data_IF_696495516059
#
_entry.id   IF_696495516059
#
_cell.length_a   1.000
_cell.length_b   1.000
_cell.length_c   1.000
_cell.angle_alpha   90.00
_cell.angle_beta   90.00
_cell.angle_gamma   90.00
#
_symmetry.space_group_name_H-M   'P 1'
#
loop_
_entity.id
_entity.type
_entity.pdbx_description
1 polymer ?
#
# COMPACT_ATOMS: atom_id res chain seq x y z
N UNK A 1 2.79 3.48 -38.28
CA UNK A 1 1.66 2.90 -37.59
C UNK A 1 1.89 1.25 -37.88
N UNK A 2 1.85 0.10 -36.81
CA UNK A 2 2.45 -1.56 -37.35
C UNK A 2 2.31 -1.94 -36.50
N UNK A 3 2.43 -2.86 -37.07
CA UNK A 3 2.26 -4.56 -36.20
C UNK A 3 3.62 -5.30 -36.72
N UNK A 4 4.52 -6.45 -35.72
CA UNK A 4 5.61 -7.00 -36.17
C UNK A 4 4.51 -7.93 -35.81
N UNK A 5 4.66 -9.12 -36.20
CA UNK A 5 4.39 -10.41 -35.51
C UNK A 5 5.92 -11.21 -35.86
N UNK A 6 5.82 -12.19 -34.41
CA UNK A 6 6.56 -13.26 -34.67
C UNK A 6 5.92 -14.51 -33.92
N UNK A 7 5.99 -15.71 -33.89
CA UNK A 7 5.31 -16.43 -33.45
C UNK A 7 4.87 -16.58 -32.34
N UNK A 8 5.46 -15.85 -30.93
CA UNK A 8 5.13 -16.01 -29.95
C UNK A 8 4.31 -14.50 -29.22
N UNK A 9 4.64 -13.66 -30.31
CA UNK A 9 4.51 -11.62 -29.60
C UNK A 9 3.86 -10.91 -30.89
N UNK A 10 3.29 -10.43 -30.38
CA UNK A 10 2.65 -9.20 -31.52
C UNK A 10 3.31 -7.58 -31.03
N UNK A 11 3.70 -6.95 -31.83
CA UNK A 11 4.30 -5.37 -31.14
C UNK A 11 3.39 -5.34 -31.92
N UNK A 12 2.99 -3.68 -30.91
CA UNK A 12 2.03 -2.88 -31.20
C UNK A 12 2.88 -1.41 -31.27
N UNK A 13 2.80 -0.41 -32.36
CA UNK A 13 3.40 0.61 -32.13
C UNK A 13 3.00 1.69 -32.94
N UNK A 14 2.40 3.24 -32.84
CA UNK A 14 1.72 4.11 -33.09
C UNK A 14 3.25 5.16 -33.11
N UNK A 15 3.08 6.06 -34.77
CA UNK A 15 3.62 7.53 -35.07
C UNK A 15 4.12 8.36 -33.88
N UNK A 16 3.23 8.51 -33.37
CA UNK A 16 3.11 9.13 -31.77
C UNK A 16 3.53 8.41 -30.84
N UNK A 17 3.48 7.53 -30.17
CA UNK A 17 3.94 6.80 -29.31
C UNK A 17 2.56 7.00 -28.25
N UNK A 18 1.16 6.94 -28.81
CA UNK A 18 0.44 6.83 -28.20
C UNK A 18 -0.41 5.75 -28.74
N UNK A 19 -1.22 4.88 -27.72
CA UNK A 19 -2.00 3.54 -28.23
C UNK A 19 -3.39 3.70 -27.38
N UNK A 20 -4.26 3.75 -27.83
CA UNK A 20 -5.76 3.92 -27.37
C UNK A 20 -5.94 1.88 -27.16
N UNK A 21 -6.33 1.60 -26.02
CA UNK A 21 -6.85 0.21 -25.88
C UNK A 21 -8.49 0.47 -25.35
N UNK A 22 -9.07 -0.56 -25.91
CA UNK A 22 -10.80 -0.49 -25.42
C UNK A 22 -10.82 -2.09 -24.72
N UNK A 23 -11.09 -1.60 -23.37
CA UNK A 23 -11.31 -3.10 -22.30
C UNK A 23 -12.59 -3.32 -22.94
N UNK A 24 -12.86 -4.92 -22.14
CA UNK A 24 -14.03 -5.83 -22.62
C UNK A 24 -15.14 -4.94 -21.99
N UNK A 25 -15.19 -4.19 -20.79
CA UNK A 25 -16.08 -3.34 -20.26
C UNK A 25 -16.54 -1.98 -20.90
N UNK A 26 -15.71 -1.96 -21.90
CA UNK A 26 -16.25 -0.60 -22.47
C UNK A 26 -15.61 0.41 -22.84
N UNK A 27 -14.49 0.33 -21.29
CA UNK A 27 -13.45 1.64 -20.68
C UNK A 27 -12.70 2.07 -21.97
N UNK A 28 -12.05 3.04 -22.34
CA UNK A 28 -11.19 3.54 -23.05
C UNK A 28 -9.78 4.26 -22.32
N UNK A 29 -8.76 3.37 -22.73
CA UNK A 29 -7.40 4.00 -21.88
C UNK A 29 -6.25 4.16 -23.56
N UNK A 30 -6.21 5.63 -22.36
CA UNK A 30 -4.77 5.70 -23.68
C UNK A 30 -3.36 5.64 -22.99
N UNK A 31 -2.53 4.74 -23.59
CA UNK A 31 -1.49 4.12 -23.16
C UNK A 31 0.16 5.28 -23.90
N UNK A 32 0.96 5.33 -23.25
CA UNK A 32 2.10 6.18 -23.89
C UNK A 32 2.95 5.05 -24.12
N UNK A 33 4.27 5.42 -25.15
CA UNK A 33 5.21 3.81 -25.76
C UNK A 33 4.72 3.28 -26.97
N UNK A 34 4.60 1.95 -26.26
CA UNK A 34 4.10 0.47 -27.31
C UNK A 34 3.53 -0.56 -26.58
N UNK A 35 2.88 -1.41 -27.19
CA UNK A 35 2.05 -2.45 -26.13
C UNK A 35 2.99 -3.73 -27.63
N UNK A 36 3.21 -4.94 -25.98
CA UNK A 36 3.47 -5.73 -26.75
C UNK A 36 1.93 -7.00 -26.17
N UNK A 37 1.40 -8.10 -26.90
CA UNK A 37 0.69 -9.27 -26.57
C UNK A 37 2.10 -10.27 -26.48
N UNK A 38 2.72 -10.89 -25.07
CA UNK A 38 3.08 -11.70 -25.06
C UNK A 38 2.59 -12.98 -24.59
N UNK A 39 3.00 -14.35 -24.12
CA UNK A 39 2.55 -15.57 -23.58
C UNK A 39 3.21 -15.09 -22.24
N UNK A 40 2.10 -16.06 -21.05
CA UNK A 40 2.86 -15.83 -19.96
C UNK A 40 2.94 -17.35 -19.33
N UNK A 41 2.76 -17.43 -18.17
CA UNK A 41 3.73 -18.67 -17.07
C UNK A 41 2.29 -19.54 -16.74
N UNK A 42 1.21 -18.85 -16.73
CA UNK A 42 -0.27 -19.68 -17.20
C UNK A 42 -0.77 -20.11 -18.11
N UNK A 43 -0.16 -19.80 -19.73
CA UNK A 43 -0.40 -20.92 -20.54
C UNK A 43 -1.78 -19.95 -21.34
N UNK A 44 -1.58 -18.44 -20.66
CA UNK A 44 -2.63 -17.58 -21.63
C UNK A 44 -1.38 -16.20 -21.85
N UNK A 45 -2.29 -15.28 -22.23
CA UNK A 45 -0.90 -13.93 -22.86
C UNK A 45 -1.55 -12.77 -21.84
N UNK A 46 -0.35 -12.04 -21.72
CA UNK A 46 -0.73 -10.75 -20.87
C UNK A 46 -0.33 -9.85 -22.23
N UNK A 47 -0.79 -8.14 -21.80
CA UNK A 47 -0.21 -6.48 -22.98
C UNK A 47 0.15 -6.42 -21.73
N UNK A 48 1.79 -6.13 -22.06
CA UNK A 48 2.60 -5.36 -21.74
C UNK A 48 2.79 -4.05 -22.10
N UNK A 49 2.94 -3.08 -21.44
CA UNK A 49 3.13 -1.49 -22.00
C UNK A 49 4.62 -1.21 -21.72
N UNK A 50 5.52 -0.71 -22.64
CA UNK A 50 6.62 -0.83 -23.00
C UNK A 50 6.59 0.87 -23.18
N UNK A 51 7.03 1.72 -22.00
CA UNK A 51 6.99 3.02 -21.33
C UNK A 51 7.72 3.35 -21.18
N UNK A 52 8.69 5.31 -21.24
CA UNK A 52 9.73 5.56 -20.81
C UNK A 52 9.24 6.08 -19.19
N UNK A 53 9.69 5.68 -18.01
CA UNK A 53 9.51 5.68 -16.83
C UNK A 53 8.79 7.38 -16.61
N UNK A 54 9.49 8.26 -16.85
CA UNK A 54 8.81 9.84 -16.60
C UNK A 54 7.66 9.70 -17.21
N UNK A 55 7.06 9.03 -18.68
CA UNK A 55 5.69 9.04 -18.99
C UNK A 55 4.82 7.85 -18.41
N UNK A 56 5.00 6.89 -17.47
CA UNK A 56 4.74 6.09 -16.60
C UNK A 56 4.04 6.64 -15.37
N UNK A 57 4.56 7.62 -14.92
CA UNK A 57 4.71 8.35 -13.83
C UNK A 57 3.47 9.48 -13.90
N UNK A 58 3.13 9.99 -15.34
CA UNK A 58 1.74 10.90 -15.36
C UNK A 58 0.75 9.71 -15.55
N UNK A 59 1.12 8.65 -15.70
CA UNK A 59 -0.51 7.56 -15.48
C UNK A 59 -0.09 7.01 -14.19
N UNK A 60 0.30 7.31 -12.96
CA UNK A 60 0.68 6.70 -11.96
C UNK A 60 0.21 8.00 -10.98
N UNK A 61 0.84 8.81 -10.66
CA UNK A 61 0.75 10.15 -9.51
C UNK A 61 -0.40 10.73 -9.48
N UNK A 62 -1.57 10.60 -10.65
CA UNK A 62 -3.05 11.69 -10.36
C UNK A 62 -3.02 10.55 -10.22
N UNK A 63 -3.54 9.22 -9.99
CA UNK A 63 -4.46 8.19 -9.75
C UNK A 63 -4.10 7.94 -7.93
N UNK A 64 -2.88 7.77 -7.77
CA UNK A 64 -2.04 7.47 -6.56
C UNK A 64 -2.80 8.66 -5.15
N UNK A 65 -2.59 9.89 -5.26
CA UNK A 65 -2.42 10.89 -4.38
C UNK A 65 -3.78 11.34 -4.56
N UNK A 66 -4.17 11.53 -5.89
CA UNK A 66 -5.98 12.27 -5.63
C UNK A 66 -5.66 13.65 -6.43
N UNK A 67 -6.60 13.82 -7.38
CA UNK A 67 -6.42 15.77 -7.94
C UNK A 67 -6.47 16.32 -7.22
N UNK A 68 -6.77 16.72 -6.10
CA UNK A 68 -6.65 17.98 -4.89
C UNK A 68 -5.75 18.18 -4.14
N UNK A 69 -4.38 16.86 -4.69
CA UNK A 69 -2.98 17.28 -3.75
C UNK A 69 -2.42 18.69 -3.76
N UNK A 70 -2.03 19.16 -2.98
CA UNK A 70 -0.99 20.20 -3.22
C UNK A 70 0.21 20.14 -3.73
N UNK A 71 1.32 21.06 -4.43
CA UNK A 71 1.89 20.56 -5.48
C UNK A 71 3.25 20.07 -4.69
N UNK A 72 3.75 20.44 -3.22
CA UNK A 72 4.61 19.36 -2.69
C UNK A 72 3.98 18.39 -2.38
N UNK A 73 2.94 17.91 -2.28
CA UNK A 73 2.20 16.38 -2.17
C UNK A 73 2.70 15.33 -3.46
N UNK A 74 2.17 16.18 -4.20
CA UNK A 74 2.49 15.17 -5.57
C UNK A 74 3.85 15.07 -6.25
N UNK A 75 4.99 16.31 -5.09
CA UNK A 75 5.92 16.15 -5.65
C UNK A 75 6.55 14.81 -5.12
N UNK A 76 6.28 14.82 -3.44
CA UNK A 76 6.73 13.61 -2.70
C UNK A 76 6.15 12.15 -3.31
N UNK A 77 4.74 12.22 -3.68
CA UNK A 77 5.01 11.13 -4.06
C UNK A 77 5.15 10.86 -6.00
N UNK A 78 5.83 11.75 -6.88
CA UNK A 78 6.03 11.44 -8.09
C UNK A 78 7.94 10.60 -7.35
N UNK A 79 8.24 11.33 -6.51
CA UNK A 79 9.54 10.56 -5.95
C UNK A 79 9.91 9.69 -5.65
N UNK A 80 8.21 9.40 -4.81
CA UNK A 80 8.25 7.75 -4.13
C UNK A 80 7.82 6.68 -5.21
N UNK A 81 6.98 7.05 -6.53
CA UNK A 81 6.45 6.45 -7.36
C UNK A 81 7.98 6.02 -8.32
N UNK A 82 8.51 6.80 -8.51
CA UNK A 82 9.56 6.64 -9.14
C UNK A 82 11.00 5.87 -8.65
N UNK A 83 10.70 5.71 -7.41
CA UNK A 83 11.43 4.93 -6.50
C UNK A 83 11.27 3.82 -6.46
N UNK A 84 9.55 3.66 -6.03
CA UNK A 84 9.17 2.52 -6.67
C UNK A 84 9.14 1.48 -7.47
N UNK A 85 9.34 1.91 -8.92
CA UNK A 85 9.22 1.72 -10.05
C UNK A 85 10.81 0.90 -10.51
N UNK A 86 11.81 1.97 -9.74
CA UNK A 86 12.95 1.11 -9.94
C UNK A 86 13.26 0.00 -9.74
N UNK A 87 12.91 0.77 -8.08
CA UNK A 87 13.11 -0.54 -6.91
C UNK A 87 12.82 -2.05 -7.25
N UNK A 88 11.38 -1.90 -7.85
CA UNK A 88 10.70 -3.38 -8.03
C UNK A 88 10.90 -3.96 -10.00
N UNK A 89 11.67 -3.47 -10.61
CA UNK A 89 11.99 -4.36 -11.56
C UNK A 89 11.73 -5.21 -11.85
N UNK A 90 12.45 -6.43 -11.12
CA UNK A 90 12.54 -7.75 -11.29
C UNK A 90 11.33 -8.55 -10.99
N UNK A 91 9.50 -7.71 -10.61
CA UNK A 91 8.69 -8.55 -9.48
C UNK A 91 7.77 -9.49 -10.52
N UNK A 92 7.73 -9.73 -11.95
CA UNK A 92 6.80 -10.48 -12.82
C UNK A 92 8.39 -10.73 -13.77
N UNK A 93 9.52 -10.79 -13.57
CA UNK A 93 10.76 -11.29 -14.45
C UNK A 93 10.14 -12.82 -14.74
N UNK A 94 9.35 -13.77 -14.65
CA UNK A 94 8.96 -15.13 -15.36
C UNK A 94 7.98 -14.60 -16.18
N UNK A 95 7.29 -13.88 -16.28
CA UNK A 95 6.43 -13.34 -17.32
C UNK A 95 6.92 -12.09 -18.28
N UNK A 96 8.32 -12.01 -18.19
CA UNK A 96 8.57 -10.91 -19.06
C UNK A 96 8.28 -9.44 -19.08
N UNK A 97 7.94 -9.14 -17.75
CA UNK A 97 7.41 -7.45 -17.43
C UNK A 97 7.92 -7.59 -15.66
N UNK A 98 7.98 -6.04 -15.87
CA UNK A 98 8.46 -5.64 -14.29
C UNK A 98 7.46 -5.48 -13.54
N UNK A 99 6.62 -4.26 -13.74
CA UNK A 99 5.01 -4.08 -12.86
C UNK A 99 3.83 -4.18 -13.54
N UNK A 100 2.83 -4.92 -12.30
CA UNK A 100 1.34 -4.52 -12.62
C UNK A 100 0.94 -3.08 -12.82
N UNK A 101 -0.71 -3.14 -12.98
CA UNK A 101 -1.00 -1.80 -13.61
C UNK A 101 -2.16 -1.52 -12.04
N UNK A 102 -2.19 -2.34 -11.42
CA UNK A 102 -3.44 -2.29 -10.26
C UNK A 102 -2.70 -1.81 -8.93
N UNK A 103 -3.31 -1.79 -7.48
CA UNK A 103 -2.67 -1.35 -6.77
C UNK A 103 -1.93 -2.44 -5.64
N UNK A 104 -1.72 -3.78 -6.39
CA UNK A 104 -1.02 -4.98 -6.02
C UNK A 104 0.76 -3.90 -6.46
N UNK A 105 0.86 -3.16 -7.42
CA UNK A 105 2.41 -2.78 -7.45
C UNK A 105 1.86 -1.07 -7.68
N UNK A 106 1.20 -0.44 -8.69
CA UNK A 106 1.24 1.14 -8.58
C UNK A 106 -0.54 1.43 -9.09
N UNK A 107 -1.19 2.04 -8.97
CA UNK A 107 -2.40 2.21 -9.79
C UNK A 107 -1.81 2.96 -11.61
N UNK A 108 -1.32 2.24 -12.32
CA UNK A 108 -1.25 3.00 -13.81
C UNK A 108 -2.96 2.31 -14.66
N UNK A 109 -2.64 4.26 -15.39
CA UNK A 109 -4.43 3.89 -16.39
C UNK A 109 -4.21 4.52 -17.37
N UNK A 110 -2.30 4.88 -17.69
CA UNK A 110 -2.40 5.41 -18.72
C UNK A 110 -2.17 7.10 -18.50
N UNK A 111 -2.45 7.78 -20.10
CA UNK A 111 -2.15 8.98 -20.41
C UNK A 111 -3.80 9.67 -19.99
N UNK A 112 -4.57 8.35 -20.09
CA UNK A 112 -5.91 9.52 -20.19
C UNK A 112 -6.20 10.67 -19.01
N UNK A 113 -5.88 10.65 -18.26
CA UNK A 113 -6.10 11.28 -16.81
C UNK A 113 -4.73 12.12 -16.47
N UNK A 114 -3.91 12.33 -17.10
CA UNK A 114 -2.79 13.17 -17.07
C UNK A 114 -3.07 14.38 -16.45
N UNK A 115 -2.37 14.78 -15.35
CA UNK A 115 -2.71 16.52 -14.83
C UNK A 115 -1.54 17.00 -15.06
N UNK A 116 -1.73 18.53 -15.51
CA UNK A 116 -0.45 19.42 -15.39
C UNK A 116 -0.21 19.41 -14.33
N UNK A 117 -0.92 19.28 -13.22
CA UNK A 117 -0.44 19.57 -11.72
C UNK A 117 1.29 18.19 -11.16
N UNK A 118 0.10 17.17 -11.67
CA UNK A 118 1.66 16.01 -11.84
C UNK A 118 2.55 16.04 -12.84
N UNK A 119 1.99 16.81 -14.05
CA UNK A 119 3.60 17.03 -14.95
C UNK A 119 4.55 18.31 -14.26
N UNK A 120 3.72 18.87 -13.96
CA UNK A 120 4.83 19.58 -13.17
C UNK A 120 5.73 19.13 -11.99
N UNK A 121 5.15 18.70 -11.45
CA UNK A 121 5.60 17.74 -10.33
C UNK A 121 6.49 16.85 -10.09
N UNK A 122 6.50 16.21 -11.65
CA UNK A 122 6.80 14.70 -11.88
C UNK A 122 7.96 15.58 -12.85
N UNK A 123 8.24 16.84 -13.49
CA UNK A 123 9.73 17.88 -14.49
C UNK A 123 10.21 18.32 -12.99
N UNK A 124 9.56 18.71 -11.77
CA UNK A 124 10.22 19.42 -10.93
C UNK A 124 11.28 18.35 -9.84
N UNK A 125 10.71 16.95 -9.88
CA UNK A 125 11.75 15.79 -9.45
C UNK A 125 12.17 15.13 -9.89
N UNK A 126 12.15 15.68 -11.43
CA UNK A 126 12.95 14.41 -12.32
C UNK A 126 14.23 14.08 -11.51
N UNK A 127 14.49 12.63 -12.03
CA UNK A 127 15.25 11.95 -11.40
C UNK A 127 15.50 12.20 -10.06
N UNK A 128 15.03 12.44 -9.30
CA UNK A 128 14.91 12.47 -8.12
C UNK A 128 14.29 10.85 -7.38
N UNK A 129 14.76 10.43 -6.41
CA UNK A 129 15.07 9.06 -6.04
C UNK A 129 14.78 8.93 -4.76
N UNK A 130 14.13 8.33 -3.54
CA UNK A 130 14.67 8.16 -2.55
C UNK A 130 15.47 6.43 -2.07
N UNK A 131 16.81 7.20 -1.16
CA UNK A 131 17.71 6.11 -0.92
C UNK A 131 18.34 6.16 -0.07
N UNK A 132 18.69 4.27 0.93
CA UNK A 132 19.17 4.89 2.49
C UNK A 132 20.03 4.10 2.24
N UNK A 133 21.32 4.04 2.71
CA UNK A 133 22.85 3.35 2.15
C UNK A 133 23.11 3.90 0.66
N UNK A 134 22.79 4.46 -0.05
CA UNK A 134 22.45 4.41 -1.26
C UNK A 134 21.94 3.03 -2.43
N UNK A 135 21.51 2.51 -1.54
CA UNK A 135 19.86 1.71 -2.19
C UNK A 135 18.82 2.49 -2.34
N UNK A 136 18.10 2.38 -3.72
CA UNK A 136 16.46 2.63 -3.63
C UNK A 136 15.97 2.04 -2.57
N UNK A 137 15.06 3.21 -1.68
CA UNK A 137 14.09 2.45 -0.66
C UNK A 137 12.92 2.01 -1.00
N UNK A 138 11.97 0.72 -0.17
CA UNK A 138 11.33 0.40 -0.35
C UNK A 138 10.03 1.35 0.25
N UNK A 139 9.55 2.32 -1.55
CA UNK A 139 8.96 3.22 -1.33
C UNK A 139 7.39 3.23 -1.45
N UNK A 140 6.76 2.66 0.22
CA UNK A 140 5.67 2.40 0.23
C UNK A 140 4.85 3.53 0.76
N UNK A 141 3.54 3.64 0.26
CA UNK A 141 2.46 4.20 0.89
C UNK A 141 0.90 3.97 0.23
N UNK A 142 0.36 4.97 1.45
CA UNK A 142 -1.33 4.63 1.40
C UNK A 142 -1.94 5.96 1.82
N UNK A 143 -3.73 5.40 1.48
CA UNK A 143 -4.17 6.56 1.63
C UNK A 143 -4.26 6.94 3.11
N UNK A 144 -4.14 6.32 3.84
CA UNK A 144 -4.12 7.26 5.89
C UNK A 144 -3.74 5.96 6.73
N UNK A 145 -3.19 6.60 7.30
CA UNK A 145 -2.33 5.80 8.66
C UNK A 145 -3.13 5.19 9.51
N UNK A 146 -3.89 6.74 9.90
CA UNK A 146 -4.75 6.67 11.34
C UNK A 146 -4.11 7.41 12.37
N UNK A 147 -2.99 8.39 11.97
CA UNK A 147 -2.29 9.11 12.94
C UNK A 147 -1.33 8.37 13.59
N UNK A 148 -0.88 7.22 13.09
CA UNK A 148 0.52 6.63 13.05
C UNK A 148 0.92 5.95 11.99
N UNK A 149 2.07 5.54 11.16
CA UNK A 149 2.80 4.86 9.95
C UNK A 149 3.38 3.29 10.92
N UNK A 150 3.39 2.42 10.01
CA UNK A 150 3.65 1.22 10.83
C UNK A 150 5.36 0.60 10.11
N UNK A 151 5.91 0.08 10.77
CA UNK A 151 6.96 -0.66 10.16
C UNK A 151 6.51 -1.88 9.27
N UNK A 152 7.48 -2.00 8.65
CA UNK A 152 7.51 -3.03 7.55
C UNK A 152 6.77 -4.76 7.90
N UNK A 153 7.49 -4.80 9.07
CA UNK A 153 6.89 -6.03 9.35
C UNK A 153 6.18 -6.30 10.10
N UNK A 154 4.96 -5.47 10.50
CA UNK A 154 4.02 -5.07 11.15
C UNK A 154 2.85 -5.37 10.25
N UNK A 155 2.98 -5.73 8.94
CA UNK A 155 2.26 -5.67 7.52
C UNK A 155 2.60 -6.66 6.98
N UNK A 156 3.97 -7.15 6.66
CA UNK A 156 4.05 -8.12 5.62
C UNK A 156 5.48 -9.09 6.41
N UNK A 157 5.74 -10.00 5.87
CA UNK A 157 6.95 -11.10 6.20
C UNK A 157 7.97 -10.30 5.89
N UNK A 158 9.14 -10.46 6.58
CA UNK A 158 10.62 -10.17 5.75
C UNK A 158 11.49 -9.35 6.72
N UNK A 159 12.27 -9.08 6.37
CA UNK A 159 13.60 -8.35 7.14
C UNK A 159 12.89 -6.89 7.41
N UNK A 160 13.46 -6.38 8.70
CA UNK A 160 13.26 -4.62 9.13
C UNK A 160 13.55 -4.16 7.91
N UNK A 161 12.98 -2.71 7.88
CA UNK A 161 13.47 -2.02 6.92
C UNK A 161 13.71 -0.43 8.01
N UNK A 162 15.08 -0.03 7.89
CA UNK A 162 15.25 0.98 9.09
C UNK A 162 14.58 2.49 8.82
N UNK A 163 14.56 2.24 7.38
CA UNK A 163 13.71 3.94 7.00
C UNK A 163 12.04 3.98 7.16
N UNK A 164 11.51 2.51 7.25
CA UNK A 164 10.01 2.65 7.91
C UNK A 164 9.73 1.65 9.22
N UNK A 165 9.48 3.00 9.94
CA UNK A 165 9.11 2.98 10.94
C UNK A 165 8.12 3.29 11.65
N UNK A 166 7.76 3.08 12.62
CA UNK A 166 6.05 3.51 13.54
C UNK A 166 6.45 4.86 13.64
N UNK A 167 5.39 6.07 13.29
CA UNK A 167 5.99 6.99 14.02
C UNK A 167 4.45 8.29 13.52
N UNK A 168 4.11 8.68 14.91
CA UNK A 168 2.54 9.46 15.06
C UNK A 168 2.88 10.35 13.55
N UNK A 169 2.07 10.68 13.06
CA UNK A 169 2.07 11.26 11.67
C UNK A 169 1.30 12.93 12.55
N UNK A 170 2.03 13.56 12.88
CA UNK A 170 1.68 14.65 13.30
C UNK A 170 3.28 15.82 13.24
N UNK A 171 3.05 17.18 12.92
CA UNK A 171 3.73 18.32 13.28
C UNK A 171 4.37 18.54 15.07
N UNK A 172 3.04 17.99 15.78
CA UNK A 172 3.14 18.42 17.12
C UNK A 172 3.51 16.75 17.83
N UNK A 173 3.44 17.50 18.97
CA UNK A 173 3.43 16.04 20.03
C UNK A 173 2.29 15.51 20.69
N UNK A 174 2.06 14.64 19.73
CA UNK A 174 0.33 13.90 20.56
C UNK A 174 0.72 12.79 20.81
N UNK A 175 1.42 12.10 20.88
CA UNK A 175 1.31 10.71 21.57
C UNK A 175 3.30 10.31 21.84
N UNK A 176 3.37 9.99 23.06
CA UNK A 176 4.76 9.90 23.00
C UNK A 176 4.74 8.19 23.45
N UNK A 177 4.88 7.39 21.79
CA UNK A 177 5.13 5.84 21.52
C UNK A 177 6.13 5.01 22.77
N UNK A 178 7.44 6.00 23.11
CA UNK A 178 8.30 5.86 23.99
C UNK A 178 7.63 5.19 25.70
N UNK A 179 6.64 5.93 26.31
CA UNK A 179 6.12 5.55 27.28
C UNK A 179 4.83 4.97 27.03
N UNK A 180 3.63 5.20 25.71
CA UNK A 180 2.91 4.58 25.71
C UNK A 180 2.78 3.47 24.48
N UNK A 181 2.91 2.39 24.61
CA UNK A 181 2.77 1.94 23.70
C UNK A 181 1.54 1.63 23.02
N UNK A 182 1.28 1.51 22.11
CA UNK A 182 0.04 1.17 21.38
C UNK A 182 -0.22 -0.23 21.32
N UNK A 183 0.53 -1.03 21.83
CA UNK A 183 0.47 -2.82 21.72
C UNK A 183 -0.05 -2.97 22.69
N UNK A 184 -0.57 -2.32 23.48
CA UNK A 184 -1.36 -1.90 25.14
C UNK A 184 -2.66 -1.79 24.45
N UNK A 185 -4.01 -2.13 25.13
CA UNK A 185 -4.99 -1.98 24.33
C UNK A 185 -6.02 -0.91 24.66
N UNK A 186 -5.74 -0.62 26.18
CA UNK A 186 -5.91 0.71 26.67
C UNK A 186 -5.67 2.24 26.12
N UNK A 187 -3.94 2.24 25.83
CA UNK A 187 -3.40 2.92 25.21
C UNK A 187 -3.94 3.29 23.90
N UNK A 188 -4.25 1.75 23.23
CA UNK A 188 -4.41 2.03 21.49
C UNK A 188 -6.02 2.88 21.75
N UNK A 189 -7.05 2.65 22.65
CA UNK A 189 -8.28 3.01 22.76
C UNK A 189 -8.17 4.53 22.69
N UNK A 190 -7.12 4.92 23.96
CA UNK A 190 -7.22 6.23 24.06
C UNK A 190 -6.44 6.43 22.55
N UNK A 191 -5.53 6.23 21.93
CA UNK A 191 -4.95 6.94 20.91
C UNK A 191 -6.13 6.89 19.72
N UNK A 192 -6.89 6.54 19.44
CA UNK A 192 -8.00 6.21 18.82
C UNK A 192 -9.43 6.97 19.45
N UNK A 193 -9.32 7.60 20.23
CA UNK A 193 -10.25 8.51 21.02
C UNK A 193 -10.19 9.82 20.58
N UNK A 194 -8.32 10.09 20.25
CA UNK A 194 -7.93 11.59 19.82
C UNK A 194 -8.31 11.90 18.23
N UNK A 195 -9.04 12.79 18.10
CA UNK A 195 -9.70 12.81 16.63
C UNK A 195 -8.64 14.15 16.10
N UNK A 196 -8.05 15.40 16.72
CA UNK A 196 -7.25 16.08 16.28
C UNK A 196 -5.64 15.94 16.60
N UNK A 197 -4.90 17.26 16.23
CA UNK A 197 -3.65 17.44 16.19
C UNK A 197 -2.74 16.11 15.23
N UNK A 198 -3.06 15.39 14.27
CA UNK A 198 -2.65 14.63 13.22
C UNK A 198 -2.58 15.56 11.96
N UNK A 199 -1.79 15.08 11.08
CA UNK A 199 -1.77 15.66 10.05
C UNK A 199 -3.00 15.17 8.99
N UNK A 200 -3.35 13.93 9.26
CA UNK A 200 -4.71 13.29 8.97
C UNK A 200 -6.53 13.89 9.22
N UNK A 201 -6.09 14.90 10.10
CA UNK A 201 -7.66 15.20 10.82
C UNK A 201 -8.36 15.64 9.66
N UNK A 202 -9.44 15.66 10.46
CA UNK A 202 -10.68 15.75 9.00
C UNK A 202 -10.93 15.03 7.75
N UNK A 203 -9.66 14.10 7.89
CA UNK A 203 -10.03 12.74 6.58
C UNK A 203 -11.25 12.07 7.09
N UNK A 204 -12.19 11.70 6.08
CA UNK A 204 -12.99 10.48 6.80
C UNK A 204 -12.36 9.27 7.29
N UNK A 205 -11.33 8.74 6.64
CA UNK A 205 -10.95 7.42 6.68
C UNK A 205 -9.76 7.44 8.49
N UNK A 206 -9.81 8.55 8.37
CA UNK A 206 -8.79 8.72 9.76
C UNK A 206 -8.93 8.27 11.00
N UNK A 207 -10.76 8.28 11.42
CA UNK A 207 -10.92 7.48 12.01
C UNK A 207 -12.85 6.96 11.64
N UNK A 208 -12.83 5.45 12.13
CA UNK A 208 -13.80 4.91 11.84
C UNK A 208 -14.06 3.81 12.68
N UNK A 209 -15.76 3.57 12.45
CA UNK A 209 -16.19 2.54 13.18
C UNK A 209 -17.09 1.60 12.64
N UNK A 210 -17.02 0.33 12.34
CA UNK A 210 -18.12 -0.66 11.41
C UNK A 210 -18.07 -1.24 12.24
N UNK A 211 -19.51 -1.99 12.44
CA UNK A 211 -20.37 -3.17 12.61
C UNK A 211 -20.27 -4.00 11.78
N UNK A 212 -20.15 -5.33 11.66
CA UNK A 212 -20.72 -6.80 10.92
C UNK A 212 -21.04 -7.43 12.16
N UNK A 213 -21.98 -8.35 11.78
CA UNK A 213 -22.69 -9.53 12.41
C UNK A 213 -21.62 -10.79 11.84
N UNK A 214 -22.08 -11.79 12.93
CA UNK A 214 -20.98 -13.25 12.75
C UNK A 214 -21.94 -14.07 11.32
N UNK A 215 -22.74 -13.69 10.75
CA UNK A 215 -23.23 -14.13 9.79
C UNK A 215 -22.41 -13.43 8.70
N UNK A 216 -22.39 -12.21 8.10
CA UNK A 216 -21.69 -11.46 7.57
C UNK A 216 -19.77 -12.02 7.24
N UNK A 217 -19.32 -12.15 8.79
CA UNK A 217 -18.39 -12.19 9.12
C UNK A 217 -17.61 -13.78 8.48
N UNK A 218 -18.75 -14.63 8.54
CA UNK A 218 -18.94 -16.19 7.71
C UNK A 218 -18.93 -15.82 6.43
N UNK A 219 -19.95 -15.32 6.19
CA UNK A 219 -19.63 -15.51 4.48
C UNK A 219 -18.49 -15.01 3.84
N UNK A 220 -18.21 -13.51 4.01
CA UNK A 220 -16.55 -12.69 4.00
C UNK A 220 -15.65 -14.23 4.11
N UNK A 221 -15.56 -14.62 5.36
CA UNK A 221 -14.37 -15.74 5.36
C UNK A 221 -14.33 -16.75 4.27
N UNK A 222 -15.52 -17.60 4.36
CA UNK A 222 -15.78 -18.33 3.28
C UNK A 222 -15.58 -18.20 2.27
N UNK A 223 -16.07 -16.72 1.63
CA UNK A 223 -15.11 -16.52 0.23
C UNK A 223 -13.82 -16.09 0.33
N UNK A 224 -13.01 -15.21 1.18
CA UNK A 224 -11.39 -15.34 1.50
C UNK A 224 -10.62 -16.65 1.01
N UNK A 225 -11.35 -17.88 2.22
CA UNK A 225 -10.44 -19.07 1.96
C UNK A 225 -11.17 -19.78 0.79
N UNK A 226 -12.53 -19.54 0.15
CA UNK A 226 -12.33 -20.34 -1.12
C UNK A 226 -11.83 -19.85 -2.60
N UNK A 227 -11.51 -18.32 -2.47
CA UNK A 227 -10.51 -17.99 -3.53
C UNK A 227 -9.18 -18.98 -2.95
N UNK A 228 -8.56 -19.24 -2.06
CA UNK A 228 -7.36 -19.41 -1.88
C UNK A 228 -7.07 -20.91 -1.79
N UNK A 229 -8.55 -21.64 -1.91
CA UNK A 229 -8.72 -23.13 -2.06
C UNK A 229 -8.12 -23.77 -0.87
N UNK A 230 -8.46 -22.76 0.30
CA UNK A 230 -7.92 -23.39 1.91
C UNK A 230 -9.06 -23.94 2.59
N UNK A 231 -8.47 -25.19 3.67
CA UNK A 231 -9.18 -26.32 4.14
C UNK A 231 -10.23 -26.01 4.41
N UNK A 232 -10.31 -25.03 5.39
CA UNK A 232 -11.05 -24.19 6.26
C UNK A 232 -12.22 -23.63 5.69
N UNK A 233 -12.89 -23.42 4.20
CA UNK A 233 -13.86 -23.80 3.30
C UNK A 233 -14.57 -24.34 4.12
N UNK A 234 -16.14 -23.46 3.95
CA UNK A 234 -17.31 -23.93 4.14
C UNK A 234 -17.60 -23.78 6.02
N UNK A 235 -16.79 -22.98 6.68
CA UNK A 235 -17.57 -22.98 7.59
C UNK A 235 -19.15 -22.90 7.87
N UNK A 236 -19.47 -23.41 8.82
CA UNK A 236 -20.89 -22.68 9.07
C UNK A 236 -21.24 -21.59 9.62
N UNK A 237 -20.40 -21.15 10.77
CA UNK A 237 -20.64 -20.34 11.71
C UNK A 237 -19.05 -19.83 12.15
N UNK A 238 -18.67 -18.30 12.14
CA UNK A 238 -17.85 -18.12 13.23
C UNK A 238 -18.62 -17.80 14.52
N UNK A 239 -18.15 -18.54 15.43
CA UNK A 239 -17.82 -18.19 17.02
C UNK A 239 -17.56 -17.21 17.93
N UNK A 240 -16.25 -16.71 17.34
CA UNK A 240 -16.26 -15.37 18.11
C UNK A 240 -14.50 -15.60 17.37
N UNK A 241 -14.25 -13.89 17.62
CA UNK A 241 -12.68 -13.37 16.84
C UNK A 241 -11.74 -12.91 18.24
N UNK A 242 -11.16 -12.95 18.46
CA UNK A 242 -9.84 -12.76 19.64
C UNK A 242 -8.31 -11.76 18.65
N UNK A 243 -8.53 -10.58 19.01
CA UNK A 243 -6.74 -10.24 18.51
C UNK A 243 -6.05 -10.92 19.80
N UNK A 244 -4.66 -11.60 18.93
CA UNK A 244 -4.15 -12.68 20.18
C UNK A 244 -2.93 -11.45 19.87
N UNK A 245 -2.55 -10.85 19.04
CA UNK A 245 -0.73 -10.17 18.89
C UNK A 245 -1.24 -9.00 18.63
N UNK A 246 -0.33 -7.84 18.99
CA UNK A 246 -0.55 -6.20 18.55
C UNK A 246 0.81 -5.92 18.63
N UNK A 247 1.22 -5.46 17.21
CA UNK A 247 2.85 -4.34 17.63
C UNK A 247 2.64 -3.04 18.14
N UNK A 248 3.79 -2.79 18.51
CA UNK A 248 4.35 -1.13 19.39
C UNK A 248 3.47 -0.36 18.71
N UNK A 249 2.98 -0.02 17.66
CA UNK A 249 2.51 0.53 16.49
C UNK A 249 0.91 0.49 16.58
N UNK A 250 0.60 -0.75 17.60
CA UNK A 250 -0.63 -0.69 17.51
C UNK A 250 -1.86 -1.61 16.46
N UNK A 251 -1.10 -2.12 15.27
CA UNK A 251 -1.38 -2.46 13.98
C UNK A 251 -1.64 -4.38 15.09
N UNK A 252 -2.74 -5.18 14.28
CA UNK A 252 -2.81 -6.23 15.02
C UNK A 252 -2.12 -6.72 13.99
N UNK A 253 -1.03 -7.98 14.25
CA UNK A 253 -0.75 -8.28 14.20
C UNK A 253 -0.85 -10.25 14.40
N UNK A 254 -2.08 -10.51 14.68
CA UNK A 254 -2.51 -11.69 14.50
C UNK A 254 -3.77 -11.60 15.45
N UNK A 255 -4.76 -12.42 14.94
CA UNK A 255 -6.11 -12.46 15.05
C UNK A 255 -6.60 -14.11 14.85
N UNK A 256 -6.89 -14.38 15.96
CA UNK A 256 -7.75 -16.02 16.38
C UNK A 256 -9.42 -15.65 16.01
N UNK A 257 -9.72 -16.66 14.92
CA UNK A 257 -10.88 -16.70 14.53
C UNK A 257 -11.71 -18.44 14.95
N UNK A 258 -12.28 -18.07 16.28
CA UNK A 258 -13.22 -19.38 16.49
C UNK A 258 -14.10 -20.05 15.48
N UNK A 259 -14.31 -20.92 15.03
CA UNK A 259 -15.46 -21.61 13.99
C UNK A 259 -15.86 -23.09 14.55
N UNK A 260 -16.71 -23.57 13.42
CA UNK A 260 -17.46 -24.73 13.50
C UNK A 260 -16.38 -25.51 13.33
N UNK A 261 -15.59 -25.52 12.77
CA UNK A 261 -14.36 -26.22 12.41
C UNK A 261 -13.36 -25.96 12.54
N UNK A 262 -13.35 -25.63 13.72
CA UNK A 262 -11.54 -25.66 14.73
C UNK A 262 -11.44 -23.77 14.69
N UNK A 263 -10.54 -23.68 15.29
CA UNK A 263 -9.57 -21.84 15.29
C UNK A 263 -8.95 -22.08 13.92
N UNK A 264 -9.03 -20.68 13.08
CA UNK A 264 -8.04 -20.63 12.48
C UNK A 264 -7.58 -19.00 12.82
N UNK A 265 -5.96 -18.94 12.52
CA UNK A 265 -5.45 -17.72 12.41
C UNK A 265 -5.15 -16.95 11.57
N UNK A 266 -5.52 -15.87 11.32
CA UNK A 266 -5.14 -14.95 10.55
C UNK A 266 -3.73 -13.69 10.69
N UNK A 267 -2.99 -13.89 10.08
CA UNK A 267 -2.33 -12.76 10.43
C UNK A 267 -1.85 -11.40 9.53
N UNK A 268 -1.36 -10.23 10.09
CA UNK A 268 -0.86 -8.87 8.94
C UNK A 268 -2.33 -8.72 7.96
N UNK A 269 -1.43 -8.51 7.19
CA UNK A 269 -2.41 -7.76 5.80
C UNK A 269 -3.49 -9.07 5.56
N UNK A 270 -3.56 -10.17 5.46
CA UNK A 270 -4.81 -11.37 5.64
C UNK A 270 -5.59 -10.85 6.51
N UNK A 271 -5.56 -10.35 7.71
CA UNK A 271 -6.80 -9.57 8.69
C UNK A 271 -8.17 -8.67 7.53
N UNK A 272 -7.19 -7.81 6.82
CA UNK A 272 -7.77 -6.83 6.18
C UNK A 272 -8.94 -7.50 4.99
N UNK A 273 -7.80 -8.57 4.54
CA UNK A 273 -8.39 -9.20 3.48
C UNK A 273 -10.09 -10.18 3.50
N UNK A 274 -9.63 -11.24 5.14
CA UNK A 274 -10.39 -11.90 5.71
C UNK A 274 -11.85 -11.27 5.57
N UNK A 275 -12.13 -10.40 6.10
CA UNK A 275 -13.69 -9.98 6.36
C UNK A 275 -13.74 -8.83 5.51
N UNK A 276 -14.89 -7.85 5.52
CA UNK A 276 -15.13 -6.94 4.61
C UNK A 276 -14.45 -5.97 6.07
N UNK A 277 -14.85 -5.43 6.97
CA UNK A 277 -13.75 -4.65 8.19
C UNK A 277 -12.97 -5.55 8.38
N UNK A 278 -11.65 -5.18 8.84
CA UNK A 278 -10.96 -3.76 9.10
C UNK A 278 -10.43 -3.08 7.71
N UNK A 279 -11.08 -2.03 7.64
CA UNK A 279 -10.47 -1.35 6.22
C UNK A 279 -8.98 -0.95 6.73
N UNK A 280 -8.22 -1.24 7.44
CA UNK A 280 -7.12 -1.12 7.96
C UNK A 280 -6.45 -1.99 9.36
N UNK A 281 -5.00 -2.22 9.80
CA UNK A 281 -4.95 -3.32 10.84
C UNK A 281 -4.67 -2.65 11.99
N UNK A 282 -5.08 -0.97 11.97
CA UNK A 282 -4.90 -0.31 12.99
C UNK A 282 -6.51 -0.18 13.83
N UNK A 283 -7.26 -1.21 14.54
CA UNK A 283 -8.18 -1.29 15.34
C UNK A 283 -8.24 -2.04 16.67
N UNK A 284 -9.50 -2.14 17.69
CA UNK A 284 -9.92 -2.90 18.47
C UNK A 284 -11.35 -3.33 17.89
N UNK A 285 -11.53 -4.11 18.83
CA UNK A 285 -12.89 -5.21 18.67
C UNK A 285 -13.61 -5.15 20.27
N UNK A 286 -15.40 -3.94 19.47
CA UNK A 286 -16.52 -4.10 20.84
C UNK A 286 -17.15 -5.28 20.33
N UNK A 287 -17.43 -6.00 21.40
CA UNK A 287 -18.53 -7.07 20.95
C UNK A 287 -19.59 -6.80 20.98
N UNK A 288 -20.51 -7.07 20.33
CA UNK A 288 -22.12 -6.67 20.01
C UNK A 288 -22.57 -7.77 20.46
N UNK A 289 -23.57 -7.68 21.78
CA UNK A 289 -24.36 -8.83 22.20
C UNK A 289 -25.78 -8.75 22.03
N UNK A 290 -26.71 -9.25 21.54
CA UNK A 290 -28.23 -9.33 21.46
C UNK A 290 -28.65 -9.20 23.18
N UNK A 291 -30.00 -9.12 23.06
CA UNK A 291 -30.95 -8.97 24.37
C UNK A 291 -30.44 -10.27 25.54
N UNK A 292 -30.37 -11.57 25.00
CA UNK A 292 -30.02 -12.25 25.87
C UNK A 292 -28.66 -12.64 26.24
N UNK A 293 -27.91 -11.52 25.98
CA UNK A 293 -26.41 -11.58 26.17
C UNK A 293 -25.38 -12.51 25.03
N UNK A 294 -26.42 -12.89 24.23
CA UNK A 294 -25.25 -13.69 22.86
C UNK A 294 -24.73 -12.94 22.39
N UNK A 295 -23.18 -13.64 21.63
CA UNK A 295 -22.59 -12.37 20.90
C UNK A 295 -23.24 -12.61 19.49
N UNK A 296 -23.77 -11.46 18.39
CA UNK A 296 -24.26 -11.05 17.27
C UNK A 296 -23.34 -10.65 16.44
N UNK A 297 -21.89 -10.42 16.76
CA UNK A 297 -21.01 -9.51 16.21
C UNK A 297 -19.89 -8.66 16.48
N UNK A 298 -19.53 -8.03 15.84
CA UNK A 298 -18.34 -7.08 16.33
C UNK A 298 -18.36 -6.00 15.81
N UNK A 299 -18.06 -4.51 16.65
CA UNK A 299 -17.98 -3.08 16.16
C UNK A 299 -16.39 -3.23 16.28
N UNK A 300 -15.70 -3.07 14.80
CA UNK A 300 -14.57 -2.52 14.53
C UNK A 300 -13.86 -1.45 14.62
N UNK A 301 -13.73 -0.71 15.81
CA UNK A 301 -13.32 0.65 15.82
C UNK A 301 -12.12 0.88 15.65
N UNK A 302 -10.91 2.13 14.39
CA UNK A 302 -10.21 1.84 14.15
C UNK A 302 -9.49 3.20 13.45
N UNK A 303 -8.69 3.09 12.88
CA UNK A 303 -8.57 4.51 11.73
C UNK A 303 -7.19 3.97 11.05
N UNK A 304 -7.49 5.05 9.99
CA UNK A 304 -6.47 4.97 8.41
C UNK A 304 -7.03 3.74 7.57
N UNK A 305 -6.59 4.19 6.51
CA UNK A 305 -7.21 3.37 5.18
C UNK A 305 -6.03 2.71 4.71
N UNK A 306 -5.52 1.18 3.89
CA UNK A 306 -4.43 0.87 3.56
C UNK A 306 -3.59 0.30 4.59
N UNK A 307 -2.29 0.06 4.17
CA UNK A 307 -1.38 -0.83 5.61
C UNK A 307 -0.98 0.35 6.15
N UNK A 308 -0.27 1.33 6.05
CA UNK A 308 -0.09 2.80 6.96
C UNK A 308 1.24 2.56 6.81
N UNK A 309 2.24 1.57 6.41
CA UNK A 309 3.48 1.85 5.84
C UNK A 309 3.88 2.94 4.99
N UNK A 310 5.31 3.11 5.30
CA UNK A 310 5.31 4.36 4.88
C UNK A 310 4.71 6.14 4.42
N UNK A 311 4.58 6.68 3.32
CA UNK A 311 3.69 8.05 3.26
C UNK A 311 2.53 7.85 3.80
N UNK A 312 1.59 8.73 4.44
CA UNK A 312 0.43 9.25 4.35
C UNK A 312 0.47 9.74 3.06
N UNK A 313 -0.70 9.33 2.13
CA UNK A 313 -1.28 10.28 1.08
C UNK A 313 -2.14 11.63 1.62
N UNK A 314 -2.69 11.47 2.61
CA UNK A 314 -3.84 12.41 3.59
C UNK A 314 -2.82 13.43 4.39
N UNK A 315 -1.70 12.70 5.20
CA UNK A 315 -0.97 13.53 5.61
C UNK A 315 -0.41 14.14 4.92
N UNK A 316 0.12 14.01 4.22
CA UNK A 316 1.31 14.64 2.84
C UNK A 316 0.73 16.17 2.43
N UNK A 317 -0.74 15.88 2.60
CA UNK A 317 -1.52 17.23 2.22
C UNK A 317 -1.42 18.13 3.01
N UNK A 318 -1.39 17.88 4.37
CA UNK A 318 -1.35 18.78 5.56
C UNK A 318 -0.27 19.40 5.44
N UNK A 319 0.90 18.29 5.37
CA UNK A 319 2.56 19.16 5.20
C UNK A 319 2.42 19.78 4.41
N UNK A 320 2.39 19.51 3.33
CA UNK A 320 2.04 20.39 1.95
C UNK A 320 1.63 21.73 2.32
N UNK A 321 0.54 21.87 2.69
CA UNK A 321 -0.11 23.21 3.41
C UNK A 321 0.47 23.72 4.73
N UNK A 322 1.25 23.14 5.09
CA UNK A 322 2.39 23.93 6.12
C UNK A 322 3.53 24.06 5.97
N UNK A 323 3.99 24.48 4.32
CA UNK A 323 4.76 24.89 3.87
C UNK A 323 5.97 23.84 3.40
N UNK A 324 5.57 22.69 3.25
CA UNK A 324 7.01 22.05 3.38
C UNK A 324 7.01 20.77 1.54
N UNK A 325 8.03 21.59 1.46
CA UNK A 325 8.65 20.90 0.22
C UNK A 325 8.57 19.13 0.18
N UNK A 326 8.49 18.81 -1.16
CA UNK A 326 8.32 17.51 -1.57
C UNK A 326 9.49 16.44 -1.27
N UNK A 327 11.12 17.34 -0.98
CA UNK A 327 12.10 16.06 -0.25
C UNK A 327 11.67 16.08 1.13
N UNK A 328 11.07 17.07 2.22
CA UNK A 328 11.17 17.35 3.54
C UNK A 328 10.09 16.10 3.85
N UNK A 329 8.98 15.81 3.16
CA UNK A 329 7.96 15.43 3.41
C UNK A 329 8.00 14.00 3.01
N UNK A 330 8.78 13.51 1.76
CA UNK A 330 9.24 12.01 2.41
C UNK A 330 10.26 11.64 3.07
N UNK A 331 11.03 13.10 3.78
CA UNK A 331 12.22 12.71 4.83
C UNK A 331 11.30 12.23 6.49
N UNK A 332 10.02 12.90 6.41
CA UNK A 332 9.63 12.89 7.15
C UNK A 332 8.41 11.65 7.05
N UNK A 333 8.11 10.55 6.59
CA UNK A 333 7.34 9.83 6.53
C UNK A 333 8.84 8.15 6.58
N UNK A 334 9.84 8.59 6.07
CA UNK A 334 11.01 7.84 5.35
C UNK A 334 12.39 8.17 6.28
N UNK A 335 12.45 8.25 7.78
CA UNK A 335 13.61 8.73 8.07
C UNK A 335 14.65 8.16 8.08
N UNK A 336 16.32 9.36 8.12
CA UNK A 336 17.21 8.22 7.51
C UNK A 336 17.63 8.63 6.06
N UNK A 337 16.67 8.72 5.29
CA UNK A 337 16.95 8.71 3.76
C UNK A 337 17.60 9.90 2.97
N UNK A 338 17.98 9.44 1.99
CA UNK A 338 18.37 10.76 1.24
C UNK A 338 17.72 10.77 0.47
N UNK A 339 17.40 11.88 -0.51
CA UNK A 339 16.26 13.08 -1.71
C UNK A 339 17.97 12.89 -2.52
N UNK A 340 18.05 12.27 -4.00
CA UNK A 340 19.45 12.14 -4.92
C UNK A 340 18.49 12.51 -6.11
N UNK A 341 19.65 12.70 -6.66
CA UNK A 341 19.50 12.57 -8.62
C UNK A 341 19.62 11.10 -9.02
N UNK A 342 19.12 9.90 -9.72
CA UNK A 342 19.28 9.28 -9.71
C UNK A 342 21.04 8.58 -10.90
N UNK A 343 21.38 8.34 -10.52
CA UNK A 343 22.92 7.95 -11.11
C UNK A 343 23.47 6.63 -10.86
N UNK A 344 24.54 6.46 -12.02
CA UNK A 344 25.11 4.50 -11.80
C UNK A 344 25.98 4.12 -10.28
N UNK A 345 25.86 4.78 -9.30
CA UNK A 345 26.27 4.58 -8.27
C UNK A 345 25.26 3.90 -7.70
N UNK A 346 23.72 4.23 -7.32
CA UNK A 346 22.73 3.96 -6.99
C UNK A 346 22.19 2.43 -6.98
N UNK A 347 22.69 1.70 -5.54
CA UNK A 347 21.51 0.24 -6.05
C UNK A 347 20.19 0.32 -6.21
N UNK A 348 19.48 -0.27 -7.22
CA UNK A 348 17.79 -0.69 -7.48
C UNK A 348 17.74 -1.50 -6.17
N UNK A 349 18.57 -2.70 -5.87
CA UNK A 349 18.47 -3.59 -4.86
C UNK A 349 18.78 -4.37 -4.58
N UNK A 350 19.49 -4.74 -3.40
CA UNK A 350 19.95 -5.78 -3.53
C UNK A 350 19.35 -7.20 -2.67
N UNK A 351 19.03 -8.51 -2.65
CA UNK A 351 19.16 -10.08 -2.41
C UNK A 351 19.02 -9.80 -0.73
N UNK A 352 18.10 -9.43 0.31
CA UNK A 352 18.25 -9.14 1.51
C UNK A 352 18.75 -10.58 2.13
N UNK A 353 18.59 -11.63 1.48
CA UNK A 353 18.90 -13.25 1.76
C UNK A 353 20.32 -13.32 2.02
N UNK A 354 21.10 -12.70 0.54
CA UNK A 354 22.59 -12.76 0.56
C UNK A 354 23.28 -11.80 1.70
N UNK A 355 22.45 -10.98 2.27
CA UNK A 355 23.08 -9.80 2.99
C UNK A 355 23.54 -10.42 4.56
N UNK A 356 22.46 -11.42 5.38
CA UNK A 356 22.53 -12.22 6.44
C UNK A 356 23.50 -13.05 6.29
N UNK A 357 24.04 -13.82 5.31
CA UNK A 357 25.39 -14.65 5.85
C UNK A 357 26.51 -14.20 5.38
N UNK A 358 26.99 -12.80 5.02
CA UNK A 358 28.02 -11.67 5.58
C UNK A 358 28.22 -11.68 6.64
N UNK A 359 27.49 -11.65 7.74
CA UNK A 359 27.57 -11.17 9.12
C UNK A 359 28.23 -11.99 10.25
N UNK A 360 28.18 -13.24 9.85
CA UNK A 360 28.33 -14.02 10.83
C UNK A 360 30.27 -15.23 10.32
N UNK A 361 30.77 -14.34 9.79
CA UNK A 361 32.19 -14.51 9.00
C UNK A 361 32.85 -13.41 9.98
N UNK A 362 33.39 -13.24 11.22
CA UNK A 362 34.12 -11.80 11.34
C UNK A 362 34.48 -11.91 13.31
#
# INVERSE_FOLDING_TARGET
NGYRYNRRAVDISSGNNRIQVVHPEGVTRLYGGSLRMQPNAYGNYTLVNFVPLETYLRGVVPHEIGPQAPPAAVEAQAILARTYTLRNLRRFGIDDYELCATTDCQVYWGLGDASARADRAIAATRSLVATYENELVDALYSSTTGGITAPFEDVWNGPARPYLQARVDSTGLVWDLAQKSLGNEANLREFLNLKQGFNETGWNRFRWSYSTSLKDMTEFLNKYLGNRNHPMTGIQKIESVKITERSPSGRVLTMEVQTDKGPLEISKDQIRNAFYPPISTLFYLDPMLDENQALKGYTFVGGGFGHGVGLSQTGAYRLAELGWNGERIVQFYFPGTQIQPLNEAIVFWRDPMVTENQGEEG
#
